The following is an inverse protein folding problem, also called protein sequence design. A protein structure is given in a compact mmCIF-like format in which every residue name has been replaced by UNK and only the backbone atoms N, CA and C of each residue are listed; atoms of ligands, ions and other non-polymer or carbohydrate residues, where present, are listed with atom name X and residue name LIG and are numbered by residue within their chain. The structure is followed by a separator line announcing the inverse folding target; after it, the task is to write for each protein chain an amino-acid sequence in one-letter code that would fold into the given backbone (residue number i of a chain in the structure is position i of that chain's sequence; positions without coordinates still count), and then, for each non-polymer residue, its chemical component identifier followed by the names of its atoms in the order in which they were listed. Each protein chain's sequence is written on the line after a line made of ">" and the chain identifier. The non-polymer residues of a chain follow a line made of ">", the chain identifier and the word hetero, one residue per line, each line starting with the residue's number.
data_IF_286973865494
#
_entry.id   IF_286973865494
#
_cell.length_a   1.000
_cell.length_b   1.000
_cell.length_c   1.000
_cell.angle_alpha   90.00
_cell.angle_beta   90.00
_cell.angle_gamma   90.00
#
_symmetry.space_group_name_H-M   'P 1'
#
loop_
_entity.id
_entity.type
_entity.pdbx_description
1 polymer ?
#
# COMPACT_ATOMS: atom_id res chain seq x y z
N UNK A 1 28.79 -81.97 21.86
CA UNK A 1 29.63 -80.77 22.42
C UNK A 1 29.64 -79.94 21.06
N UNK A 2 29.17 -78.27 22.12
CA UNK A 2 29.27 -77.10 21.17
C UNK A 2 30.91 -76.42 21.76
N UNK A 3 31.42 -75.68 20.97
CA UNK A 3 30.87 -74.12 20.40
C UNK A 3 30.69 -74.03 19.25
N UNK A 4 29.48 -73.11 19.13
CA UNK A 4 29.14 -72.54 18.01
C UNK A 4 30.04 -71.17 18.14
N UNK A 5 29.76 -69.95 16.92
CA UNK A 5 29.86 -68.77 17.54
C UNK A 5 31.15 -67.55 18.09
N UNK A 6 31.47 -67.31 16.33
CA UNK A 6 32.24 -65.76 16.48
C UNK A 6 32.69 -64.94 15.15
N UNK A 7 32.04 -65.44 13.93
CA UNK A 7 32.44 -64.78 12.41
C UNK A 7 31.58 -63.96 11.44
N UNK A 8 30.49 -63.81 12.35
CA UNK A 8 29.40 -62.50 11.47
C UNK A 8 29.85 -61.05 12.21
N UNK A 9 30.88 -60.87 12.89
CA UNK A 9 31.19 -59.84 13.60
C UNK A 9 32.34 -58.79 12.37
N UNK A 10 32.65 -59.11 11.71
CA UNK A 10 33.60 -58.34 10.30
C UNK A 10 33.15 -57.63 9.47
N UNK A 11 32.04 -58.13 9.22
CA UNK A 11 31.41 -57.48 7.67
C UNK A 11 30.36 -56.39 8.56
N UNK A 12 30.26 -56.16 9.13
CA UNK A 12 29.53 -55.01 10.37
C UNK A 12 30.30 -53.54 10.66
N UNK A 13 31.45 -54.11 10.53
CA UNK A 13 32.36 -52.58 10.98
C UNK A 13 33.31 -51.75 10.11
N UNK A 14 32.58 -52.24 8.55
CA UNK A 14 32.87 -51.12 7.45
C UNK A 14 31.33 -50.79 7.11
N UNK A 15 30.63 -50.98 7.11
CA UNK A 15 28.88 -50.32 7.20
C UNK A 15 28.19 -49.53 8.22
N UNK A 16 28.95 -49.11 9.18
CA UNK A 16 28.78 -48.31 10.21
C UNK A 16 29.68 -47.01 10.35
N UNK A 17 30.92 -46.90 9.14
CA UNK A 17 31.89 -45.68 9.12
C UNK A 17 31.11 -44.92 8.43
N UNK A 18 30.42 -45.72 7.33
CA UNK A 18 29.75 -44.44 5.91
C UNK A 18 28.67 -43.72 6.81
N UNK A 19 27.66 -44.59 7.75
CA UNK A 19 26.74 -43.34 8.28
C UNK A 19 26.55 -42.32 9.50
N UNK A 20 28.07 -41.97 9.79
CA UNK A 20 28.73 -41.01 10.83
C UNK A 20 29.35 -39.71 9.62
N UNK A 21 29.80 -39.95 8.24
CA UNK A 21 30.36 -39.06 7.61
C UNK A 21 29.47 -38.17 7.02
N UNK A 22 27.85 -38.34 7.61
CA UNK A 22 26.96 -37.29 6.62
C UNK A 22 26.11 -36.64 7.83
N UNK A 23 26.35 -36.79 8.68
CA UNK A 23 25.46 -35.87 10.03
C UNK A 23 26.34 -34.70 10.69
N UNK A 24 27.13 -34.36 9.89
CA UNK A 24 27.75 -33.00 10.26
C UNK A 24 28.62 -32.88 8.97
N UNK A 25 27.53 -32.28 8.00
CA UNK A 25 28.34 -31.63 6.89
C UNK A 25 27.79 -29.87 7.87
N UNK A 26 28.51 -29.27 8.15
CA UNK A 26 27.97 -27.78 8.28
C UNK A 26 27.08 -27.73 7.21
N UNK A 27 26.01 -27.30 7.85
CA UNK A 27 24.94 -26.84 6.86
C UNK A 27 25.94 -25.23 6.34
N UNK A 28 25.71 -25.55 5.09
CA UNK A 28 26.73 -24.59 4.14
C UNK A 28 25.52 -23.40 4.25
N UNK A 29 26.31 -22.03 5.25
CA UNK A 29 25.07 -21.47 5.61
C UNK A 29 25.85 -20.73 4.16
N UNK A 30 24.78 -20.55 3.42
CA UNK A 30 24.96 -20.17 2.15
C UNK A 30 25.12 -18.63 2.37
N UNK A 31 26.57 -18.07 1.81
CA UNK A 31 26.84 -16.64 1.91
C UNK A 31 26.30 -15.54 1.97
N UNK A 32 25.43 -16.55 0.76
CA UNK A 32 23.96 -15.08 -0.02
C UNK A 32 23.15 -15.96 0.43
N UNK A 33 21.91 -15.27 1.53
CA UNK A 33 20.55 -15.52 0.93
C UNK A 33 19.31 -14.32 0.49
N UNK A 34 18.93 -15.59 -0.17
CA UNK A 34 17.47 -14.23 -1.57
C UNK A 34 16.85 -14.20 -0.42
N UNK A 35 16.15 -13.11 -0.95
CA UNK A 35 14.27 -13.19 -0.91
C UNK A 35 13.66 -12.63 -2.17
N UNK A 36 12.57 -13.32 -1.94
CA UNK A 36 11.73 -12.79 -3.71
C UNK A 36 10.34 -12.14 -2.61
N UNK A 37 9.86 -11.71 -3.91
CA UNK A 37 8.62 -10.56 -3.81
C UNK A 37 7.81 -11.00 -5.48
N UNK A 38 6.75 -11.07 -5.19
CA UNK A 38 5.61 -11.36 -6.35
C UNK A 38 4.56 -10.57 -5.85
N UNK A 39 3.46 -10.55 -7.20
CA UNK A 39 2.37 -9.79 -6.62
C UNK A 39 1.32 -10.80 -7.69
N UNK A 40 -0.28 -10.28 -7.51
CA UNK A 40 -1.23 -10.73 -8.57
C UNK A 40 -1.25 -9.79 -9.51
N UNK A 41 -2.41 -10.28 -10.29
CA UNK A 41 -3.01 -9.43 -11.86
C UNK A 41 -3.25 -7.99 -11.23
N UNK A 42 -3.37 -7.72 -10.12
CA UNK A 42 -4.80 -6.68 -10.04
C UNK A 42 -3.15 -5.85 -8.71
N UNK A 43 -2.40 -6.51 -8.66
CA UNK A 43 -1.46 -5.46 -7.90
C UNK A 43 -1.92 -5.00 -6.40
N UNK A 44 -2.49 -5.23 -6.46
CA UNK A 44 -3.48 -5.28 -4.49
C UNK A 44 -2.86 -5.56 -3.92
N UNK A 45 -1.86 -6.38 -3.60
CA UNK A 45 -1.20 -7.25 -2.60
C UNK A 45 0.33 -7.74 -3.20
N UNK A 46 1.32 -7.35 -1.89
CA UNK A 46 2.87 -8.09 -2.41
C UNK A 46 2.82 -9.32 -1.56
N UNK A 47 3.39 -10.40 -1.91
CA UNK A 47 3.61 -11.91 -1.56
C UNK A 47 5.34 -11.91 -1.31
N UNK A 48 5.75 -12.51 -0.21
CA UNK A 48 7.13 -12.21 -0.07
C UNK A 48 7.81 -13.55 0.75
N UNK A 49 8.91 -14.12 0.19
CA UNK A 49 9.61 -15.09 0.97
C UNK A 49 10.97 -14.63 1.32
N UNK A 50 11.57 -15.00 2.53
CA UNK A 50 13.13 -15.07 2.99
C UNK A 50 12.94 -16.15 4.35
N UNK A 51 14.16 -16.80 4.49
CA UNK A 51 15.15 -16.72 3.32
C UNK A 51 14.88 -17.70 2.15
N UNK A 52 16.20 -17.57 0.92
CA UNK A 52 15.97 -18.74 0.19
C UNK A 52 16.96 -18.92 -0.39
N UNK A 53 17.67 -20.52 -0.41
CA UNK A 53 19.23 -20.58 -1.30
C UNK A 53 19.86 -20.22 -2.43
N UNK A 54 18.69 -19.63 -3.62
CA UNK A 54 19.18 -18.95 -4.68
C UNK A 54 17.90 -18.08 -5.69
N UNK A 55 18.47 -17.39 -6.05
CA UNK A 55 17.64 -16.06 -6.95
C UNK A 55 16.27 -17.00 -7.46
N UNK A 56 16.76 -18.42 -7.74
CA UNK A 56 15.42 -18.95 -8.75
C UNK A 56 14.35 -19.38 -7.67
N UNK A 57 14.91 -20.19 -6.86
CA UNK A 57 13.83 -20.51 -5.24
C UNK A 57 13.41 -19.04 -5.09
N UNK A 58 13.96 -18.26 -4.50
CA UNK A 58 13.71 -16.45 -4.34
C UNK A 58 12.05 -16.56 -5.22
N UNK A 59 12.42 -16.41 -6.22
CA UNK A 59 11.82 -16.05 -7.48
C UNK A 59 10.36 -17.09 -7.58
N UNK A 60 10.44 -18.14 -7.68
CA UNK A 60 9.63 -19.20 -7.51
C UNK A 60 8.52 -19.26 -6.65
N UNK A 61 9.42 -19.53 -4.86
CA UNK A 61 8.60 -19.24 -3.84
C UNK A 61 7.38 -18.35 -3.54
N UNK A 62 8.10 -17.22 -4.21
CA UNK A 62 7.22 -16.09 -4.34
C UNK A 62 6.16 -16.25 -4.82
N UNK A 63 6.46 -16.74 -5.85
CA UNK A 63 4.66 -16.60 -6.98
C UNK A 63 4.45 -18.09 -6.36
N UNK A 64 4.54 -19.13 -5.60
CA UNK A 64 3.60 -20.12 -4.84
C UNK A 64 3.18 -19.64 -3.83
N UNK A 65 3.79 -18.08 -2.67
CA UNK A 65 3.55 -17.91 -1.58
C UNK A 65 2.34 -16.95 -2.46
N UNK A 66 2.41 -16.14 -3.14
CA UNK A 66 0.98 -15.53 -4.40
C UNK A 66 -0.39 -16.83 -4.30
N UNK A 67 0.16 -17.60 -4.91
CA UNK A 67 -0.89 -18.44 -5.41
C UNK A 67 -1.63 -19.43 -4.20
N UNK A 68 -0.88 -19.85 -3.78
CA UNK A 68 -1.54 -20.08 -1.69
C UNK A 68 -2.23 -19.10 -1.37
N UNK A 69 -1.92 -18.18 -1.50
CA UNK A 69 -2.78 -16.79 -1.18
C UNK A 69 -4.08 -16.91 -2.04
N UNK A 70 -4.36 -17.32 -3.21
CA UNK A 70 -5.10 -18.01 -3.35
C UNK A 70 -5.12 -16.23 -4.99
N UNK A 71 -4.35 -15.49 -5.07
CA UNK A 71 -3.82 -14.86 -5.71
C UNK A 71 -3.44 -15.05 -7.34
N UNK A 72 -4.29 -14.85 -8.69
CA UNK A 72 -4.67 -14.69 -10.11
C UNK A 72 -3.18 -14.60 -10.60
N UNK A 73 -2.66 -15.21 -11.70
CA UNK A 73 -1.62 -14.49 -12.58
C UNK A 73 -0.40 -14.42 -11.49
N UNK A 74 0.01 -14.87 -10.92
CA UNK A 74 0.85 -14.62 -10.04
C UNK A 74 1.72 -14.35 -10.54
N UNK A 75 3.17 -13.40 -10.50
CA UNK A 75 3.78 -12.72 -11.40
C UNK A 75 5.43 -12.03 -9.97
N UNK A 76 6.49 -12.76 -10.48
CA UNK A 76 7.50 -12.20 -9.67
C UNK A 76 7.57 -10.32 -10.23
N UNK A 77 7.84 -9.73 -8.92
CA UNK A 77 8.20 -8.56 -9.03
C UNK A 77 9.53 -8.04 -9.22
N UNK A 78 10.54 -8.94 -7.79
CA UNK A 78 11.60 -8.89 -7.69
C UNK A 78 12.17 -9.85 -7.11
N UNK A 79 13.64 -10.81 -7.30
CA UNK A 79 14.59 -10.80 -6.27
C UNK A 79 15.74 -10.00 -5.43
N UNK A 80 16.09 -10.48 -4.01
CA UNK A 80 17.23 -9.40 -3.42
C UNK A 80 17.60 -10.16 -2.53
N UNK A 81 19.03 -9.78 -1.97
CA UNK A 81 20.21 -10.70 -1.80
C UNK A 81 20.96 -9.51 -0.91
N UNK A 82 21.74 -9.60 0.26
CA UNK A 82 22.10 -8.65 1.23
C UNK A 82 21.63 -7.33 1.36
N UNK A 83 20.47 -7.06 1.25
CA UNK A 83 19.52 -5.92 1.38
C UNK A 83 18.18 -6.12 1.54
N UNK A 84 17.93 -4.97 2.16
CA UNK A 84 16.49 -4.81 2.38
C UNK A 84 15.46 -4.77 1.45
N UNK A 85 14.28 -5.19 0.95
CA UNK A 85 13.36 -4.62 -0.01
C UNK A 85 12.21 -3.79 0.38
N UNK A 86 11.91 -2.95 0.25
CA UNK A 86 10.24 -2.23 0.40
C UNK A 86 9.56 -1.80 -0.88
N UNK A 87 8.11 -1.58 -1.14
CA UNK A 87 7.68 -1.47 -1.62
C UNK A 87 6.28 -0.37 -0.97
N UNK A 88 5.93 0.58 -2.20
CA UNK A 88 4.96 1.07 -1.89
C UNK A 88 4.50 1.76 -2.88
N UNK A 89 2.65 2.02 -2.41
CA UNK A 89 1.61 2.02 -3.36
C UNK A 89 1.16 2.92 -3.46
N UNK A 90 0.87 3.59 -4.51
CA UNK A 90 -0.31 4.38 -5.07
C UNK A 90 -1.54 4.44 -4.51
N UNK A 91 -2.61 5.44 -5.00
CA UNK A 91 -4.22 5.12 -4.84
C UNK A 91 -4.69 5.01 -6.13
N UNK A 92 -3.81 4.86 -6.68
CA UNK A 92 -3.92 3.50 -8.11
C UNK A 92 -3.95 2.29 -8.78
N UNK A 93 -3.31 1.59 -7.17
CA UNK A 93 -2.20 0.34 -7.13
C UNK A 93 -1.37 0.04 -8.02
N UNK A 94 -0.49 1.04 -8.11
CA UNK A 94 0.91 1.09 -8.64
C UNK A 94 1.82 0.71 -7.45
N UNK A 95 2.68 -0.21 -7.69
CA UNK A 95 4.30 -0.52 -6.90
C UNK A 95 5.49 0.17 -6.97
N UNK A 96 5.96 0.43 -6.55
CA UNK A 96 7.01 1.32 -6.18
C UNK A 96 7.99 0.52 -5.76
N UNK A 97 9.53 -0.11 -6.29
CA UNK A 97 10.02 -0.76 -5.57
C UNK A 97 11.53 0.46 -4.84
N UNK A 98 11.81 -0.05 -3.50
CA UNK A 98 12.83 0.58 -2.72
C UNK A 98 13.80 -0.18 -2.27
N UNK A 99 15.28 -0.45 -2.46
CA UNK A 99 15.86 -1.30 -2.17
C UNK A 99 17.55 -0.79 -1.30
N UNK A 100 18.14 -1.48 -0.34
CA UNK A 100 18.90 -0.88 0.05
C UNK A 100 19.53 -1.67 1.38
N UNK A 101 21.05 -1.43 1.80
CA UNK A 101 21.39 -2.53 3.01
C UNK A 101 20.83 -2.48 4.16
N UNK A 102 20.01 -0.85 4.79
CA UNK A 102 19.51 -0.63 5.41
C UNK A 102 17.60 -0.35 5.72
N UNK A 103 16.93 -1.55 6.31
CA UNK A 103 15.84 -1.42 6.34
C UNK A 103 15.00 -0.21 5.97
N UNK A 104 15.33 0.82 6.87
CA UNK A 104 14.58 2.53 6.75
C UNK A 104 14.84 3.22 5.41
N UNK A 105 16.29 2.47 5.17
CA UNK A 105 16.64 3.49 3.61
C UNK A 105 15.91 2.54 2.51
N UNK A 106 15.79 1.53 2.33
CA UNK A 106 14.75 0.62 1.73
C UNK A 106 13.24 1.41 1.46
N UNK A 107 12.74 1.36 2.60
CA UNK A 107 11.46 1.81 2.94
C UNK A 107 11.60 3.70 1.85
N UNK A 108 12.45 4.37 2.70
CA UNK A 108 12.52 5.89 2.10
C UNK A 108 12.66 5.87 0.43
N UNK A 109 13.17 5.02 0.06
CA UNK A 109 13.09 4.56 -1.72
C UNK A 109 12.06 4.41 -2.30
N UNK A 110 11.22 3.47 -1.67
CA UNK A 110 10.44 3.42 -2.18
C UNK A 110 9.67 4.21 -1.85
N UNK A 111 9.04 4.92 -1.20
CA UNK A 111 8.09 6.27 -0.91
C UNK A 111 9.01 7.22 -2.09
N UNK A 112 9.87 7.66 -1.91
CA UNK A 112 10.24 8.68 -2.70
C UNK A 112 9.76 8.34 -3.89
N UNK A 113 10.20 7.20 -4.68
CA UNK A 113 9.33 7.01 -5.95
C UNK A 113 8.23 6.97 -6.32
N UNK A 114 7.23 6.50 -5.51
CA UNK A 114 5.97 6.30 -5.28
C UNK A 114 5.42 7.90 -5.29
N UNK A 115 6.24 8.91 -4.61
CA UNK A 115 5.35 10.26 -4.33
C UNK A 115 5.95 11.32 -5.70
N UNK A 116 7.10 10.73 -6.46
CA UNK A 116 7.62 11.71 -7.13
C UNK A 116 6.81 11.00 -8.95
N UNK A 117 6.43 9.73 -8.31
CA UNK A 117 5.66 9.06 -9.79
C UNK A 117 4.29 9.55 -9.60
N UNK A 118 3.33 9.69 -8.58
CA UNK A 118 2.34 10.19 -8.15
C UNK A 118 1.80 11.38 -7.73
N UNK A 119 1.42 12.05 -8.67
CA UNK A 119 1.00 13.47 -8.81
C UNK A 119 0.04 13.78 -7.70
N UNK A 120 -0.94 12.93 -7.80
CA UNK A 120 -2.10 13.39 -6.36
C UNK A 120 -1.49 12.65 -5.34
N UNK A 121 -0.49 12.49 -4.99
CA UNK A 121 0.63 12.37 -3.76
C UNK A 121 0.14 11.33 -2.93
N UNK A 122 -1.11 11.02 -2.98
CA UNK A 122 -1.27 9.46 -2.06
C UNK A 122 -0.49 8.36 -1.80
N UNK A 123 0.50 7.98 -1.19
CA UNK A 123 1.31 6.84 -1.33
C UNK A 123 1.78 6.47 0.15
N UNK A 124 2.04 5.42 0.33
CA UNK A 124 1.75 4.37 1.68
C UNK A 124 3.02 3.16 1.63
N UNK A 125 3.64 2.84 2.56
CA UNK A 125 4.01 1.07 2.28
C UNK A 125 3.22 0.42 2.72
N UNK A 126 3.50 -0.77 1.83
CA UNK A 126 2.64 -2.57 1.73
C UNK A 126 3.17 -2.75 2.69
N UNK A 127 3.87 -2.76 3.49
CA UNK A 127 4.78 -3.25 4.68
C UNK A 127 5.69 -2.68 4.94
N UNK A 128 6.08 -3.26 6.53
CA UNK A 128 8.17 -3.33 6.74
C UNK A 128 8.66 -3.94 5.74
N UNK A 129 10.04 -3.32 5.86
CA UNK A 129 11.14 -4.08 4.48
C UNK A 129 11.19 -4.87 4.54
N UNK A 130 11.52 -6.13 3.77
CA UNK A 130 11.97 -7.44 4.20
C UNK A 130 13.55 -7.55 3.71
N UNK A 131 14.06 -7.86 4.37
CA UNK A 131 15.38 -8.23 4.52
C UNK A 131 16.12 -9.31 4.37
N UNK A 132 16.91 -9.80 3.69
CA UNK A 132 17.87 -11.23 3.14
C UNK A 132 19.39 -10.86 3.11
N UNK A 133 19.82 -11.52 4.06
CA UNK A 133 21.16 -11.63 4.51
C UNK A 133 21.70 -11.89 5.41
N UNK A 134 23.07 -12.65 5.90
CA UNK A 134 23.49 -13.05 7.04
C UNK A 134 24.12 -11.85 8.33
N UNK A 135 24.03 -10.47 7.89
CA UNK A 135 24.16 -9.05 8.36
C UNK A 135 23.07 -9.19 8.68
N UNK A 136 21.78 -9.08 8.79
CA UNK A 136 20.78 -8.39 9.55
C UNK A 136 20.18 -9.25 10.57
N UNK A 137 19.83 -8.21 11.88
CA UNK A 137 19.57 -8.77 13.40
C UNK A 137 18.03 -9.67 13.16
N UNK A 138 17.70 -10.57 14.25
CA UNK A 138 16.60 -11.51 13.86
C UNK A 138 15.70 -10.41 13.99
N UNK A 139 15.85 -9.46 14.80
CA UNK A 139 14.47 -8.69 14.93
C UNK A 139 14.29 -7.56 13.51
N UNK A 140 15.50 -7.64 12.89
CA UNK A 140 15.18 -7.00 11.02
C UNK A 140 14.66 -8.11 10.24
N UNK A 141 14.96 -9.28 10.50
CA UNK A 141 14.69 -10.49 9.74
C UNK A 141 13.04 -10.70 9.81
N UNK A 142 12.54 -10.52 11.47
CA UNK A 142 10.87 -10.65 11.81
C UNK A 142 10.53 -9.49 11.79
N UNK A 143 10.54 -8.69 11.60
CA UNK A 143 9.90 -7.74 11.62
C UNK A 143 8.68 -7.25 10.50
N UNK A 144 8.63 -7.86 9.01
CA UNK A 144 7.84 -7.77 8.34
C UNK A 144 6.57 -8.57 8.75
N UNK A 145 7.25 -10.19 9.63
CA UNK A 145 6.49 -10.87 10.07
C UNK A 145 5.29 -10.55 11.17
N UNK A 146 6.25 -9.68 12.19
CA UNK A 146 5.08 -9.28 13.28
C UNK A 146 4.67 -7.66 12.90
N UNK A 147 4.72 -7.33 12.33
CA UNK A 147 4.20 -5.85 11.94
C UNK A 147 2.52 -6.21 11.68
N UNK A 148 1.72 -4.84 12.72
CA UNK A 148 0.78 -5.16 12.49
C UNK A 148 0.25 -4.00 11.31
N UNK A 149 -1.11 -3.89 11.07
CA UNK A 149 -1.18 -2.52 9.78
C UNK A 149 -0.61 -0.99 10.34
N UNK A 150 -0.76 -0.79 12.33
CA UNK A 150 -0.59 0.49 12.78
C UNK A 150 1.26 0.29 12.59
N UNK A 151 1.38 -0.44 12.48
CA UNK A 151 3.41 0.11 12.47
C UNK A 151 3.64 0.00 11.21
N UNK A 152 3.19 -0.41 9.97
CA UNK A 152 3.32 -0.22 8.27
C UNK A 152 2.86 1.62 8.61
N UNK A 153 2.08 1.84 9.26
CA UNK A 153 0.96 3.01 8.98
C UNK A 153 1.79 4.09 9.42
N UNK A 154 2.39 3.82 10.37
CA UNK A 154 3.49 4.67 11.34
C UNK A 154 4.61 4.86 10.85
N UNK A 155 5.23 3.74 9.97
CA UNK A 155 6.60 4.04 9.02
C UNK A 155 6.15 4.73 7.98
N UNK A 156 4.97 4.72 7.17
CA UNK A 156 4.48 5.37 6.39
C UNK A 156 4.44 6.94 6.46
N UNK A 157 3.78 7.17 7.36
CA UNK A 157 3.43 8.52 7.61
C UNK A 157 4.91 9.48 8.94
N UNK A 158 5.69 8.46 8.63
CA UNK A 158 7.33 9.08 9.27
C UNK A 158 8.13 9.34 7.93
N UNK A 159 7.60 8.62 6.61
CA UNK A 159 8.76 8.57 5.36
C UNK A 159 7.60 9.18 4.62
N UNK A 160 6.25 9.89 4.63
CA UNK A 160 5.62 10.84 3.81
C UNK A 160 5.25 11.93 4.78
N UNK A 161 5.83 12.93 5.68
CA UNK A 161 5.23 13.94 6.23
C UNK A 161 4.19 15.11 5.57
N UNK A 162 3.93 14.59 4.21
CA UNK A 162 3.22 15.52 2.99
C UNK A 162 1.78 15.63 3.88
N UNK A 163 1.04 16.72 4.04
CA UNK A 163 -0.12 17.20 3.62
C UNK A 163 -0.87 16.58 2.47
N UNK A 164 -2.27 16.45 2.67
CA UNK A 164 -2.95 16.10 1.27
C UNK A 164 -3.74 17.08 1.37
N UNK A 165 -4.00 18.03 0.75
CA UNK A 165 -4.94 19.16 0.16
C UNK A 165 -6.16 18.38 -0.67
N UNK A 166 -7.13 18.88 -0.62
CA UNK A 166 -8.04 18.53 -1.81
C UNK A 166 -8.89 20.26 -1.82
N UNK A 167 -8.93 20.53 -2.78
CA UNK A 167 -10.05 21.46 -4.16
C UNK A 167 -11.38 21.43 -4.31
N UNK A 168 -12.08 22.26 -4.40
CA UNK A 168 -13.35 22.21 -4.89
C UNK A 168 -13.85 23.63 -5.53
N UNK A 169 -14.08 23.49 -7.10
CA UNK A 169 -14.90 24.54 -7.48
C UNK A 169 -15.85 24.40 -8.43
N UNK A 170 -16.39 25.18 -8.74
CA UNK A 170 -17.89 25.71 -9.31
C UNK A 170 -17.97 26.23 -10.85
N UNK A 171 -18.20 25.10 -11.69
CA UNK A 171 -18.25 26.13 -12.79
C UNK A 171 -19.53 27.00 -13.04
N UNK A 172 -19.67 27.49 -14.98
CA UNK A 172 -20.51 27.90 -14.78
C UNK A 172 -21.99 27.41 -15.07
N UNK A 173 -22.26 26.63 -14.98
CA UNK A 173 -23.21 25.70 -14.56
C UNK A 173 -23.75 24.76 -13.62
N UNK A 174 -22.94 25.93 -12.47
CA UNK A 174 -23.22 25.13 -11.07
C UNK A 174 -22.63 23.54 -10.90
N UNK A 175 -22.02 23.16 -12.08
CA UNK A 175 -21.73 21.85 -11.48
C UNK A 175 -20.21 21.82 -10.83
N UNK A 176 -19.99 21.36 -9.49
CA UNK A 176 -19.07 20.84 -8.50
C UNK A 176 -17.74 19.98 -9.11
N UNK A 177 -16.57 20.26 -9.29
CA UNK A 177 -15.01 19.65 -9.96
C UNK A 177 -14.84 19.89 -8.51
N UNK A 178 -13.95 18.80 -8.48
CA UNK A 178 -13.27 18.29 -7.25
C UNK A 178 -11.81 18.00 -7.56
N UNK A 179 -10.29 18.26 -6.78
CA UNK A 179 -9.37 17.52 -6.94
C UNK A 179 -8.52 17.11 -5.54
N UNK A 180 -8.27 15.71 -5.48
CA UNK A 180 -7.76 15.28 -3.72
C UNK A 180 -6.40 14.91 -3.87
N UNK A 181 -5.73 14.75 -2.79
CA UNK A 181 -4.80 14.21 -2.69
C UNK A 181 -2.83 15.37 -2.93
N UNK A 182 -3.21 16.13 -3.35
CA UNK A 182 -2.23 17.34 -3.72
C UNK A 182 -1.56 17.78 -2.63
N UNK A 183 0.14 17.87 -2.87
CA UNK A 183 0.85 17.88 -1.45
C UNK A 183 1.05 19.13 -0.69
N UNK A 184 -0.04 20.66 -2.05
CA UNK A 184 -0.14 21.60 -1.49
C UNK A 184 -1.42 22.31 -1.86
N UNK A 185 -2.12 23.12 -1.10
CA UNK A 185 -3.19 23.59 -1.54
C UNK A 185 -3.39 24.31 -3.08
N UNK A 186 -2.25 24.86 -3.13
CA UNK A 186 -1.87 25.81 -4.84
C UNK A 186 -1.64 24.72 -5.76
N UNK A 187 -1.38 23.39 -5.74
CA UNK A 187 -1.36 22.30 -6.46
C UNK A 187 -2.34 22.11 -6.30
N UNK A 188 -3.27 21.76 -5.94
CA UNK A 188 -4.46 20.74 -5.58
C UNK A 188 -5.81 22.06 -6.91
N UNK A 189 -5.44 23.39 -6.51
CA UNK A 189 -6.57 24.43 -7.09
C UNK A 189 -5.87 24.67 -8.84
N UNK A 190 -4.69 24.85 -8.82
CA UNK A 190 -4.13 24.90 -10.04
C UNK A 190 -4.45 23.57 -10.51
N UNK A 191 -4.53 22.29 -10.20
CA UNK A 191 -4.95 20.88 -11.29
C UNK A 191 -6.15 21.08 -11.30
N UNK A 192 -7.10 21.68 -10.54
CA UNK A 192 -8.34 21.67 -11.09
C UNK A 192 -8.78 22.29 -12.20
N UNK A 193 -7.75 23.87 -11.58
CA UNK A 193 -8.27 24.99 -12.77
C UNK A 193 -7.88 24.49 -14.46
N UNK A 194 -7.03 23.64 -14.65
CA UNK A 194 -6.43 22.86 -15.66
C UNK A 194 -7.69 22.09 -16.40
N UNK A 195 -8.63 21.43 -15.91
CA UNK A 195 -9.58 20.34 -16.44
C UNK A 195 -10.50 21.52 -17.41
N UNK A 196 -10.58 20.29 -18.26
CA UNK A 196 -11.81 20.77 -19.63
C UNK A 196 -13.12 21.45 -18.93
N UNK A 197 -13.08 20.33 -18.26
CA UNK A 197 -14.62 20.57 -17.23
C UNK A 197 -14.79 21.87 -16.42
N UNK A 198 -13.29 22.41 -15.67
CA UNK A 198 -13.08 23.67 -15.27
C UNK A 198 -13.41 24.77 -15.94
N UNK A 199 -14.32 24.92 -17.17
CA UNK A 199 -14.31 26.29 -17.48
C UNK A 199 -15.26 27.22 -16.87
N UNK A 200 -14.62 28.67 -16.70
CA UNK A 200 -14.73 29.40 -15.67
C UNK A 200 -15.23 29.27 -14.11
N UNK A 201 -14.51 27.97 -13.80
CA UNK A 201 -14.62 27.91 -12.49
C UNK A 201 -14.16 28.90 -11.42
N UNK A 202 -15.09 28.76 -10.29
CA UNK A 202 -14.89 29.92 -9.63
C UNK A 202 -14.13 28.33 -8.20
N UNK A 203 -13.28 28.77 -7.45
CA UNK A 203 -12.85 28.14 -6.15
C UNK A 203 -13.76 28.26 -5.24
N UNK A 204 -14.56 27.34 -4.65
CA UNK A 204 -15.20 27.47 -3.80
C UNK A 204 -14.77 27.00 -2.00
N UNK A 205 -13.78 25.92 -1.98
CA UNK A 205 -13.13 26.42 -0.92
C UNK A 205 -11.42 24.78 -0.92
N UNK A 206 -11.09 25.34 0.10
CA UNK A 206 -9.91 24.25 -0.35
C UNK A 206 -9.58 23.52 1.42
N UNK A 207 -9.36 22.23 1.41
CA UNK A 207 -9.31 21.54 2.52
C UNK A 207 -8.13 19.95 2.28
N UNK A 208 -7.97 20.32 3.62
CA UNK A 208 -6.27 19.28 4.22
C UNK A 208 -6.71 18.57 5.37
N UNK A 209 -6.04 17.05 4.86
CA UNK A 209 -6.30 16.08 5.97
C UNK A 209 -8.00 15.83 6.49
N UNK A 210 -8.59 16.17 5.79
CA UNK A 210 -10.48 15.84 6.11
C UNK A 210 -11.40 15.70 4.83
N UNK A 211 -12.32 15.81 5.08
CA UNK A 211 -13.20 15.41 4.05
C UNK A 211 -14.32 16.42 3.60
N UNK A 212 -14.83 17.00 2.78
CA UNK A 212 -15.65 17.83 2.52
C UNK A 212 -16.98 17.35 1.71
N UNK A 213 -18.49 17.50 2.32
CA UNK A 213 -19.95 16.99 2.22
C UNK A 213 -20.05 17.89 0.93
N UNK A 214 -20.89 17.61 0.03
CA UNK A 214 -21.60 18.33 -1.10
C UNK A 214 -22.84 18.29 -1.47
N UNK A 215 -23.52 18.99 -1.58
CA UNK A 215 -25.00 18.92 -1.56
C UNK A 215 -25.73 20.32 -2.49
N UNK A 216 -27.14 19.83 -2.93
CA UNK A 216 -27.73 20.34 -3.58
C UNK A 216 -29.05 19.95 -3.76
N UNK A 217 -30.06 20.97 -4.30
CA UNK A 217 -30.98 20.03 -4.80
C UNK A 217 -31.25 19.52 -6.11
N UNK A 218 -32.51 18.81 -6.17
CA UNK A 218 -32.24 18.15 -7.14
C UNK A 218 -32.78 18.96 -8.13
N UNK A 219 -32.25 18.73 -9.74
CA UNK A 219 -32.36 19.60 -11.13
C UNK A 219 -32.56 21.14 -10.64
N UNK A 220 -31.25 22.23 -9.69
CA UNK A 220 -30.91 23.12 -9.14
C UNK A 220 -29.83 23.28 -10.45
N UNK A 221 -29.98 24.46 -11.30
CA UNK A 221 -28.64 24.89 -12.06
C UNK A 221 -28.08 26.24 -11.53
N UNK A 222 -26.96 26.66 -12.12
CA UNK A 222 -26.70 27.82 -11.80
C UNK A 222 -25.58 27.73 -10.78
N UNK A 223 -24.69 29.03 -10.81
CA UNK A 223 -23.74 29.08 -9.00
C UNK A 223 -23.97 29.38 -8.32
N UNK A 224 -24.03 28.96 -7.25
CA UNK A 224 -24.25 29.19 -5.72
C UNK A 224 -25.11 28.44 -5.26
N UNK A 225 -25.68 27.55 -6.14
CA UNK A 225 -26.85 26.37 -5.64
C UNK A 225 -26.71 25.60 -5.23
N UNK A 226 -25.07 25.23 -4.54
CA UNK A 226 -24.28 24.05 -3.85
C UNK A 226 -23.94 24.14 -2.13
N UNK A 227 -23.80 23.11 -1.61
CA UNK A 227 -23.74 23.73 -0.31
C UNK A 227 -22.40 22.76 0.61
N UNK A 228 -21.41 23.17 1.31
CA UNK A 228 -20.20 21.84 1.50
C UNK A 228 -20.15 21.99 3.48
N UNK A 229 -19.96 20.95 3.76
CA UNK A 229 -19.83 21.04 5.07
C UNK A 229 -18.07 20.31 5.13
N UNK A 230 -17.60 20.45 6.32
CA UNK A 230 -16.24 19.91 6.54
C UNK A 230 -16.08 19.27 8.08
N UNK A 231 -15.91 18.17 7.60
CA UNK A 231 -15.94 17.18 8.55
C UNK A 231 -14.63 15.55 8.49
N UNK A 232 -14.00 15.68 9.31
CA UNK A 232 -13.36 14.40 9.19
C UNK A 232 -14.01 12.89 9.22
N UNK A 233 -15.23 12.97 9.23
CA UNK A 233 -16.18 11.84 9.55
C UNK A 233 -16.58 11.80 8.21
N UNK A 234 -16.59 11.36 6.84
CA UNK A 234 -17.01 11.79 5.40
C UNK A 234 -18.27 10.96 5.17
N UNK A 235 -19.05 10.65 6.34
CA UNK A 235 -20.94 10.21 6.75
C UNK A 235 -20.65 11.75 7.38
N UNK A 236 -20.23 12.20 8.33
CA UNK A 236 -21.10 13.49 8.72
C UNK A 236 -21.07 14.27 7.95
N UNK A 237 -19.60 14.61 7.25
CA UNK A 237 -19.30 15.81 6.48
C UNK A 237 -21.11 15.68 5.17
N UNK A 238 -20.91 14.65 4.75
CA UNK A 238 -21.87 14.54 3.71
C UNK A 238 -23.23 14.48 4.17
N UNK A 239 -23.68 14.33 5.46
CA UNK A 239 -25.35 14.63 5.54
C UNK A 239 -25.39 16.13 6.56
N UNK A 240 -24.10 16.31 6.78
CA UNK A 240 -24.50 17.84 7.33
C UNK A 240 -24.56 19.04 6.05
N UNK A 241 -23.69 18.70 4.74
CA UNK A 241 -24.07 19.21 3.51
C UNK A 241 -25.08 19.07 3.35
N UNK A 242 -26.05 17.67 3.16
CA UNK A 242 -27.29 17.30 2.91
C UNK A 242 -28.51 18.22 3.72
N UNK A 243 -27.74 18.50 5.00
CA UNK A 243 -29.01 19.31 5.96
C UNK A 243 -28.77 20.90 6.00
N UNK A 244 -27.63 21.57 5.62
CA UNK A 244 -27.53 22.77 5.42
C UNK A 244 -28.16 22.68 3.91
N UNK A 245 -28.27 22.17 3.17
CA UNK A 245 -28.73 22.38 1.77
C UNK A 245 -30.90 22.06 2.02
N UNK A 246 -30.68 21.18 3.08
CA UNK A 246 -32.46 21.41 2.72
C UNK A 246 -33.07 22.67 3.85
N UNK A 247 -32.31 22.85 5.07
CA UNK A 247 -32.23 23.79 5.56
C UNK A 247 -32.41 25.12 4.88
N UNK A 248 -31.52 25.99 3.81
CA UNK A 248 -31.46 27.00 3.10
C UNK A 248 -32.03 26.79 2.19
N UNK A 249 -32.79 26.07 1.53
CA UNK A 249 -33.93 25.83 0.64
C UNK A 249 -35.20 25.72 0.51
N UNK A 250 -35.27 24.61 1.51
CA UNK A 250 -36.61 23.92 2.15
C UNK A 250 -36.92 22.70 1.03
N UNK A 251 -35.72 22.31 0.47
CA UNK A 251 -35.95 21.20 -0.21
C UNK A 251 -36.15 20.22 0.56
N UNK A 252 -36.85 19.54 0.21
CA UNK A 252 -37.63 17.82 1.02
C UNK A 252 -36.62 16.60 1.46
N UNK A 253 -35.79 16.65 0.47
CA UNK A 253 -34.74 15.93 0.04
C UNK A 253 -33.35 17.02 -0.82
N UNK A 254 -31.97 16.89 -0.01
CA UNK A 254 -30.94 17.72 -1.26
C UNK A 254 -30.37 16.23 -1.22
N UNK A 255 -29.61 16.53 -2.91
CA UNK A 255 -28.44 14.92 -3.26
C UNK A 255 -27.18 15.69 -2.32
N UNK A 256 -26.26 14.88 -2.02
CA UNK A 256 -25.26 14.92 -1.48
C UNK A 256 -24.36 14.23 -2.05
N UNK A 257 -22.95 14.08 -1.73
CA UNK A 257 -21.80 13.19 -2.10
C UNK A 257 -20.58 14.02 -0.91
N UNK A 258 -19.67 13.11 -1.30
CA UNK A 258 -18.42 13.79 -0.52
C UNK A 258 -17.10 13.49 -1.45
N UNK A 259 -16.33 14.34 -0.89
CA UNK A 259 -14.80 13.81 -1.06
C UNK A 259 -13.82 13.69 0.50
N UNK A 260 -12.85 13.51 0.30
CA UNK A 260 -12.09 13.40 1.39
C UNK A 260 -10.44 13.30 0.65
N UNK A 261 -9.73 14.24 1.52
CA UNK A 261 -7.96 14.04 1.14
C UNK A 261 -7.45 14.01 2.42
N UNK A 262 -6.65 13.01 2.00
CA UNK A 262 -5.76 12.76 3.92
C UNK A 262 -5.21 11.19 3.49
N UNK A 263 -4.19 11.00 4.35
CA UNK A 263 -3.87 10.02 4.33
C UNK A 263 -4.97 9.07 4.92
N UNK A 264 -6.05 8.66 5.77
CA UNK A 264 -6.54 8.41 6.14
C UNK A 264 -7.42 8.08 5.33
N UNK A 265 -7.61 8.50 4.11
CA UNK A 265 -8.80 7.92 3.17
C UNK A 265 -8.17 7.60 1.46
N UNK A 266 -6.96 6.70 2.13
CA UNK A 266 -6.02 6.41 1.03
C UNK A 266 -6.65 5.27 0.35
N UNK A 267 -7.76 4.11 1.00
CA UNK A 267 -7.87 2.88 0.83
C UNK A 267 -9.22 3.47 0.03
N UNK A 268 -9.84 4.49 0.35
CA UNK A 268 -11.05 4.93 -0.12
C UNK A 268 -12.39 5.48 1.01
N UNK A 269 -13.31 5.39 1.16
CA UNK A 269 -14.25 5.67 2.00
C UNK A 269 -15.76 6.18 2.33
N UNK A 270 -16.52 5.69 2.94
CA UNK A 270 -17.86 5.41 2.92
C UNK A 270 -18.82 7.13 2.50
N UNK A 271 -19.41 6.36 1.21
CA UNK A 271 -19.59 7.55 -0.47
C UNK A 271 -19.05 7.90 -0.83
N UNK A 272 -17.93 7.12 -0.89
CA UNK A 272 -16.75 8.17 -2.46
C UNK A 272 -16.92 7.51 -3.53
N UNK A 273 -18.35 6.93 -3.85
CA UNK A 273 -18.95 6.30 -5.08
C UNK A 273 -20.48 6.29 -4.80
N UNK A 274 -21.01 7.02 -3.97
CA UNK A 274 -22.62 6.92 -3.79
C UNK A 274 -23.12 8.09 -4.59
N UNK A 275 -23.19 7.17 -6.14
CA UNK A 275 -24.03 8.13 -6.88
C UNK A 275 -25.69 8.19 -6.44
N UNK A 276 -25.81 10.05 -6.68
CA UNK A 276 -27.15 10.55 -6.17
C UNK A 276 -28.07 9.45 -6.88
N UNK A 277 -29.11 8.62 -5.76
CA UNK A 277 -29.94 8.21 -6.29
C UNK A 277 -31.56 9.49 -6.34
#
# INVERSE_FOLDING_TARGET
>A
MMPARFLPLIRAAFAALALVAGLASPIAHADVVYGGVATDAKHDKTYWVVPQNSKKAAEAASIAACNRAGGKECKSLNTFWDSCMAYAQNSRQDLYPGNSVAPEMAAKKAMRRCIAGSPDGKCRLVSMPWCAGPGYSAEDLAAPKRAKPADVEALSAKLNNRAYWGAVAENADGGLIYADGYPKEEEALKQLLTWEDCKDCRKLLTYQETCVGLAWVKGSEGRGTRFTALNPDPVKAREEARATCTTKTGAPACVAMVRCSGRAYIDGYAGEDVKSK
#
